data_IF_954150824051
#
_entry.id   IF_954150824051
#
_cell.length_a   1.000
_cell.length_b   1.000
_cell.length_c   1.000
_cell.angle_alpha   90.00
_cell.angle_beta   90.00
_cell.angle_gamma   90.00
#
_symmetry.space_group_name_H-M   'P 1'
#
loop_
_entity.id
_entity.type
_entity.pdbx_description
1 polymer ?
#
# COMPACT_ATOMS: atom_id res chain seq x y z
N UNK A 1 76.67 27.78 37.36
CA UNK A 1 78.04 26.37 37.47
C UNK A 1 77.01 25.33 38.66
N UNK A 2 76.41 24.31 37.62
CA UNK A 2 76.08 23.41 36.82
C UNK A 2 75.00 22.65 36.55
N UNK A 3 74.42 22.61 35.58
CA UNK A 3 74.66 21.40 34.41
C UNK A 3 73.28 20.72 34.67
N UNK A 4 72.40 20.29 33.39
CA UNK A 4 71.38 19.50 33.02
C UNK A 4 71.50 18.11 32.90
N UNK A 5 70.85 17.19 32.42
CA UNK A 5 70.33 15.91 33.32
C UNK A 5 71.00 14.84 32.06
N UNK A 6 70.71 13.30 32.23
CA UNK A 6 69.42 12.66 31.30
C UNK A 6 68.84 11.71 31.82
N UNK A 7 67.40 11.43 31.21
CA UNK A 7 67.46 10.11 30.87
C UNK A 7 65.99 9.01 31.74
N UNK A 8 64.66 9.10 31.45
CA UNK A 8 63.71 8.74 30.53
C UNK A 8 63.89 6.88 31.36
N UNK A 9 62.81 6.54 31.59
CA UNK A 9 62.03 5.57 31.40
C UNK A 9 60.92 5.13 32.70
N UNK A 10 59.68 5.69 32.90
CA UNK A 10 58.83 4.58 32.33
C UNK A 10 58.91 3.73 32.68
N UNK A 11 57.54 3.19 34.45
CA UNK A 11 56.53 2.26 34.79
C UNK A 11 56.09 2.51 35.97
N UNK A 12 54.63 2.08 35.80
CA UNK A 12 53.70 1.81 37.22
C UNK A 12 53.08 3.53 37.46
N UNK A 13 51.88 3.58 36.65
CA UNK A 13 50.51 4.49 36.77
C UNK A 13 49.22 3.75 36.62
N UNK A 14 49.10 2.93 36.76
CA UNK A 14 48.26 1.64 36.29
C UNK A 14 47.20 1.25 37.60
N UNK A 15 47.00 1.79 38.97
CA UNK A 15 46.39 1.04 39.90
C UNK A 15 45.21 1.80 40.89
N UNK A 16 45.70 3.61 40.20
CA UNK A 16 44.84 4.51 41.71
C UNK A 16 43.21 5.06 40.98
N UNK A 17 43.03 5.05 39.47
CA UNK A 17 42.52 6.11 38.83
C UNK A 17 40.77 5.38 39.35
N UNK A 18 40.95 3.86 39.08
CA UNK A 18 39.58 2.93 38.46
C UNK A 18 38.22 3.27 40.25
N UNK A 19 38.55 4.04 41.12
CA UNK A 19 37.81 4.09 43.01
C UNK A 19 37.24 5.21 42.40
N UNK A 20 37.44 5.93 41.99
CA UNK A 20 36.77 7.34 42.15
C UNK A 20 35.64 7.83 40.95
N UNK A 21 35.70 6.98 39.75
CA UNK A 21 34.25 7.38 38.49
C UNK A 21 32.78 6.20 39.16
N UNK A 22 32.50 6.00 40.12
CA UNK A 22 31.74 4.85 40.27
C UNK A 22 30.58 5.72 41.17
N UNK A 23 30.77 6.87 41.62
CA UNK A 23 29.51 7.95 42.24
C UNK A 23 28.65 8.43 41.53
N UNK A 24 28.74 8.81 40.34
CA UNK A 24 28.27 9.66 39.46
C UNK A 24 27.31 9.19 38.44
N UNK A 25 26.46 7.78 38.74
CA UNK A 25 25.72 7.65 37.87
C UNK A 25 24.60 6.88 38.80
N UNK A 26 23.43 7.86 38.57
CA UNK A 26 21.80 6.69 39.25
C UNK A 26 21.59 5.98 38.38
N UNK A 27 22.16 4.49 38.50
CA UNK A 27 20.94 3.42 38.33
C UNK A 27 20.56 2.68 39.10
N UNK A 28 19.28 2.60 39.26
CA UNK A 28 18.71 1.82 40.01
C UNK A 28 18.60 0.46 39.67
N UNK A 29 19.36 -0.20 41.11
CA UNK A 29 19.39 -1.43 40.88
C UNK A 29 18.01 -2.51 41.33
N UNK A 30 17.59 -2.44 39.53
CA UNK A 30 16.54 -3.48 39.59
C UNK A 30 16.60 -4.97 40.11
N UNK A 31 15.94 -5.40 41.08
CA UNK A 31 16.35 -6.56 42.06
C UNK A 31 16.05 -7.55 40.61
N UNK A 32 17.06 -7.90 40.00
CA UNK A 32 17.25 -9.05 39.32
C UNK A 32 15.99 -10.25 39.76
N UNK A 33 14.87 -10.14 39.16
CA UNK A 33 14.24 -11.46 39.76
C UNK A 33 14.49 -12.73 38.82
N UNK A 34 14.96 -13.81 39.31
CA UNK A 34 15.10 -14.89 38.57
C UNK A 34 14.12 -15.40 37.45
N UNK A 35 14.11 -15.59 36.22
CA UNK A 35 13.61 -15.23 35.46
C UNK A 35 12.66 -17.26 35.95
N UNK A 36 11.25 -16.89 36.02
CA UNK A 36 9.87 -17.92 35.82
C UNK A 36 10.73 -19.31 35.75
N UNK A 37 10.19 -20.42 36.56
CA UNK A 37 10.92 -21.70 35.89
C UNK A 37 10.50 -22.21 34.61
N UNK A 38 8.48 -21.74 34.27
CA UNK A 38 8.18 -21.86 33.19
C UNK A 38 8.93 -21.05 31.44
N UNK A 39 9.32 -20.32 32.21
CA UNK A 39 9.88 -19.06 31.27
C UNK A 39 11.50 -20.16 30.69
N UNK A 40 12.40 -20.53 31.74
CA UNK A 40 13.20 -21.46 31.17
C UNK A 40 12.96 -22.54 30.82
N UNK A 41 11.89 -23.51 31.08
CA UNK A 41 11.59 -25.01 31.04
C UNK A 41 11.16 -24.40 29.17
N UNK A 42 10.10 -23.51 29.05
CA UNK A 42 9.94 -22.82 27.61
C UNK A 42 10.84 -22.92 26.83
N UNK A 43 11.93 -21.81 27.15
CA UNK A 43 13.28 -21.72 26.48
C UNK A 43 14.19 -23.01 26.17
N UNK A 44 13.79 -23.94 27.18
CA UNK A 44 15.07 -25.20 27.16
C UNK A 44 14.02 -25.73 26.02
N UNK A 45 12.80 -26.28 25.75
CA UNK A 45 12.38 -26.79 24.58
C UNK A 45 12.47 -26.09 23.49
N UNK A 46 12.80 -24.94 23.09
CA UNK A 46 12.79 -24.21 22.17
C UNK A 46 14.43 -24.62 21.43
N UNK A 47 15.37 -24.48 22.44
CA UNK A 47 16.70 -24.94 22.03
C UNK A 47 16.53 -26.44 21.43
N UNK A 48 15.85 -26.93 22.22
CA UNK A 48 16.04 -28.79 21.70
C UNK A 48 15.83 -28.81 20.41
N UNK A 49 14.31 -27.94 19.62
CA UNK A 49 13.38 -28.23 18.90
C UNK A 49 14.55 -27.67 17.57
N UNK A 50 15.19 -26.51 18.17
CA UNK A 50 15.96 -25.71 17.38
C UNK A 50 16.86 -26.73 16.83
N UNK A 51 17.50 -27.18 17.83
CA UNK A 51 19.25 -28.05 17.67
C UNK A 51 18.30 -29.47 16.69
N UNK A 52 17.15 -29.81 17.07
CA UNK A 52 17.07 -31.28 15.76
C UNK A 52 16.71 -30.39 14.65
N UNK A 53 16.47 -29.80 14.59
CA UNK A 53 16.30 -28.57 12.79
C UNK A 53 17.85 -28.46 12.33
N UNK A 54 18.09 -28.10 13.25
CA UNK A 54 19.71 -27.67 13.03
C UNK A 54 20.70 -29.45 12.52
N UNK A 55 20.57 -30.14 13.57
CA UNK A 55 20.92 -31.52 13.29
C UNK A 55 19.90 -32.39 11.92
N UNK A 56 18.95 -32.25 11.60
CA UNK A 56 18.78 -32.42 10.28
C UNK A 56 19.07 -31.99 8.73
N UNK A 57 19.22 -30.38 9.32
CA UNK A 57 19.95 -29.68 8.28
C UNK A 57 20.98 -30.05 7.47
N UNK A 58 22.11 -30.33 8.75
CA UNK A 58 23.23 -31.06 9.01
C UNK A 58 23.83 -32.40 7.93
N UNK A 59 22.22 -33.40 8.52
CA UNK A 59 22.44 -34.44 7.66
C UNK A 59 22.14 -34.33 6.91
N UNK A 60 21.24 -33.35 6.23
CA UNK A 60 21.09 -33.14 4.63
C UNK A 60 22.66 -32.46 3.94
N UNK A 61 23.12 -31.98 5.13
CA UNK A 61 24.18 -30.89 3.50
C UNK A 61 25.68 -31.69 3.99
N UNK A 62 25.45 -33.08 4.10
CA UNK A 62 26.52 -34.08 3.58
C UNK A 62 26.34 -34.35 2.02
N UNK A 63 25.88 -33.80 1.32
CA UNK A 63 25.61 -34.23 0.12
C UNK A 63 25.70 -32.88 -1.48
N UNK A 64 26.32 -31.92 -0.84
CA UNK A 64 26.68 -30.74 -1.44
C UNK A 64 28.02 -30.70 -2.20
N UNK A 65 28.82 -31.67 -2.79
CA UNK A 65 29.88 -31.10 -3.24
C UNK A 65 29.66 -31.06 -5.10
N UNK A 66 28.76 -31.77 -5.49
CA UNK A 66 28.47 -31.92 -7.00
C UNK A 66 26.96 -31.34 -7.58
N UNK A 67 26.44 -30.05 -7.14
CA UNK A 67 25.25 -29.70 -7.96
C UNK A 67 25.45 -27.96 -7.75
N UNK A 68 26.78 -27.49 -7.86
CA UNK A 68 27.13 -26.03 -8.17
C UNK A 68 27.29 -25.53 -9.77
N UNK A 69 26.77 -26.45 -10.67
CA UNK A 69 26.63 -26.61 -11.92
C UNK A 69 25.03 -26.09 -12.81
N UNK A 70 24.42 -26.97 -12.20
CA UNK A 70 22.46 -26.56 -12.10
C UNK A 70 21.67 -25.58 -11.66
N UNK A 71 22.17 -24.35 -11.23
CA UNK A 71 21.36 -23.56 -10.25
C UNK A 71 21.18 -22.23 -11.41
N UNK A 72 21.65 -21.94 -12.91
CA UNK A 72 21.38 -21.00 -13.64
C UNK A 72 20.68 -20.70 -14.68
N UNK A 73 19.30 -21.81 -14.65
CA UNK A 73 18.26 -21.49 -15.56
C UNK A 73 17.00 -22.45 -15.14
N UNK A 74 16.76 -22.64 -13.44
CA UNK A 74 15.48 -22.79 -13.67
C UNK A 74 15.37 -21.98 -12.55
N UNK A 75 14.79 -20.71 -13.06
CA UNK A 75 13.71 -19.31 -12.06
C UNK A 75 12.61 -19.59 -12.00
N UNK A 76 12.13 -20.47 -13.02
CA UNK A 76 10.23 -20.99 -13.19
C UNK A 76 9.50 -21.76 -12.41
N UNK A 77 8.84 -21.52 -11.47
CA UNK A 77 7.49 -21.90 -10.95
C UNK A 77 7.54 -23.88 -10.67
N UNK A 78 7.53 -23.31 -9.55
CA UNK A 78 6.89 -25.15 -8.55
C UNK A 78 6.61 -24.78 -7.56
N UNK A 79 4.81 -24.52 -7.43
CA UNK A 79 4.00 -24.60 -6.40
C UNK A 79 3.91 -25.69 -6.75
N UNK A 80 3.97 -26.54 -5.52
CA UNK A 80 3.83 -27.98 -4.92
C UNK A 80 2.47 -28.32 -5.28
N UNK A 81 2.11 -29.08 -6.10
CA UNK A 81 1.05 -29.79 -6.41
C UNK A 81 1.03 -30.57 -5.39
N UNK A 82 0.10 -31.03 -3.99
CA UNK A 82 -0.18 -31.99 -3.55
C UNK A 82 -1.51 -32.66 -3.87
N UNK A 83 -1.16 -33.63 -4.57
CA UNK A 83 -2.22 -34.58 -4.88
C UNK A 83 -2.83 -35.18 -3.85
N UNK A 84 -4.23 -34.72 -3.88
CA UNK A 84 -5.03 -35.42 -2.81
C UNK A 84 -5.37 -37.04 -2.89
N UNK A 85 -4.82 -37.52 -2.50
CA UNK A 85 -5.10 -38.94 -2.43
C UNK A 85 -6.05 -39.13 -0.97
N UNK A 86 -7.04 -39.16 -1.12
CA UNK A 86 -8.45 -40.10 -0.13
C UNK A 86 -7.27 -41.04 0.60
N UNK A 87 -7.08 -40.68 2.00
CA UNK A 87 -6.97 -41.69 2.72
C UNK A 87 -6.62 -41.14 4.29
N UNK A 88 -7.41 -41.59 5.17
CA UNK A 88 -7.41 -41.13 6.51
C UNK A 88 -6.06 -40.76 7.14
N UNK A 89 -6.64 -39.83 7.94
CA UNK A 89 -5.84 -39.77 9.38
C UNK A 89 -4.29 -38.63 9.68
N UNK A 90 -4.81 -37.47 10.86
CA UNK A 90 -3.88 -36.89 11.00
C UNK A 90 -4.09 -35.14 10.63
N UNK A 91 -4.81 -34.36 10.77
CA UNK A 91 -5.03 -32.59 10.71
C UNK A 91 -3.80 -32.22 11.12
N UNK A 92 -2.83 -32.15 10.44
CA UNK A 92 -2.39 -30.69 10.38
C UNK A 92 -2.92 -29.33 10.04
N UNK A 93 -3.77 -28.99 10.81
CA UNK A 93 -4.05 -28.23 11.21
C UNK A 93 -3.06 -27.08 11.42
N UNK A 94 -2.81 -26.05 9.99
CA UNK A 94 -1.98 -25.22 10.15
C UNK A 94 -2.47 -24.13 11.23
N UNK A 95 -1.60 -23.59 12.45
CA UNK A 95 -1.71 -22.59 13.26
C UNK A 95 -2.84 -21.62 12.68
N UNK A 96 -1.80 -21.07 11.53
CA UNK A 96 -2.00 -19.74 10.43
C UNK A 96 -2.86 -19.33 10.40
N UNK A 97 -3.64 -20.60 9.53
CA UNK A 97 -4.44 -20.73 8.94
C UNK A 97 -6.19 -20.94 9.42
N UNK A 98 -6.09 -21.36 11.53
CA UNK A 98 -7.20 -20.89 11.62
C UNK A 98 -7.04 -19.34 12.85
N UNK A 99 -5.80 -18.22 12.33
CA UNK A 99 -5.70 -17.36 13.14
C UNK A 99 -6.26 -16.36 11.74
N UNK A 100 -5.81 -16.54 10.79
CA UNK A 100 -6.59 -16.45 9.72
C UNK A 100 -8.12 -16.37 9.02
N UNK A 101 -8.66 -17.78 9.52
CA UNK A 101 -9.79 -17.82 9.36
C UNK A 101 -10.49 -17.28 10.48
N UNK A 102 -10.01 -16.95 11.63
CA UNK A 102 -10.68 -16.14 12.96
C UNK A 102 -10.67 -14.54 12.46
N UNK A 103 -9.67 -14.34 12.11
CA UNK A 103 -8.60 -13.20 12.64
C UNK A 103 -9.02 -12.50 11.02
N UNK A 104 -9.16 -13.21 10.10
CA UNK A 104 -9.08 -12.46 8.73
C UNK A 104 -7.23 -12.62 8.11
N UNK A 105 -6.74 -12.32 6.67
CA UNK A 105 -5.73 -12.47 6.09
C UNK A 105 -5.29 -11.13 5.95
N UNK A 106 -4.02 -10.72 5.98
CA UNK A 106 -3.23 -9.66 5.71
C UNK A 106 -2.58 -10.26 4.03
N UNK A 107 -3.15 -9.21 3.38
CA UNK A 107 -2.15 -9.49 2.22
C UNK A 107 -1.43 -8.30 1.66
N UNK A 108 -0.71 -8.58 0.57
CA UNK A 108 0.01 -7.11 0.15
C UNK A 108 -0.13 -6.84 -1.13
N UNK A 109 -0.95 -5.90 -1.53
CA UNK A 109 -1.97 -5.90 -2.71
C UNK A 109 -0.72 -5.85 -4.24
N UNK A 110 -0.88 -5.78 -5.15
CA UNK A 110 -0.10 -5.24 -6.34
C UNK A 110 0.33 -4.00 -6.53
N UNK A 111 -0.37 -2.85 -5.58
CA UNK A 111 0.16 -1.55 -5.28
C UNK A 111 0.83 -1.69 -3.97
N UNK A 112 1.71 -2.47 -3.41
CA UNK A 112 2.70 -2.87 -2.64
C UNK A 112 2.16 -2.76 -1.20
N UNK A 113 0.87 -2.27 -0.69
CA UNK A 113 0.28 -2.13 0.33
C UNK A 113 -0.32 -3.48 0.78
N UNK A 114 -0.39 -3.03 2.18
CA UNK A 114 -1.20 -4.42 3.12
C UNK A 114 -2.09 -4.21 3.34
N UNK A 115 -3.38 -5.01 3.07
CA UNK A 115 -5.03 -4.96 2.71
C UNK A 115 -5.31 -5.53 3.95
N UNK A 116 -6.24 -5.88 4.89
CA UNK A 116 -6.70 -6.50 5.81
C UNK A 116 -7.94 -7.22 5.05
N UNK A 117 -8.86 -8.35 4.67
CA UNK A 117 -9.63 -8.70 4.58
C UNK A 117 -9.95 -9.54 5.64
N UNK A 118 -11.21 -9.28 6.50
CA UNK A 118 -12.04 -9.92 7.68
C UNK A 118 -11.66 -11.44 7.04
N UNK A 119 -12.04 -12.41 8.67
CA UNK A 119 -12.78 -14.01 8.25
C UNK A 119 -13.91 -14.14 7.33
N UNK A 120 -14.82 -13.16 7.30
CA UNK A 120 -15.92 -13.22 6.17
C UNK A 120 -15.64 -12.88 4.85
N UNK A 121 -14.61 -12.65 4.52
CA UNK A 121 -14.27 -12.39 2.79
C UNK A 121 -13.31 -13.87 2.59
N UNK A 122 -14.19 -14.32 1.65
CA UNK A 122 -13.85 -15.48 1.07
C UNK A 122 -12.63 -15.29 0.11
N UNK A 123 -11.62 -14.84 0.53
CA UNK A 123 -10.14 -14.38 -0.23
C UNK A 123 -9.59 -15.45 -0.62
N UNK A 124 -9.18 -16.07 0.76
CA UNK A 124 -8.21 -17.60 0.43
C UNK A 124 -8.34 -18.44 -0.95
N UNK A 125 -9.98 -18.32 -1.13
CA UNK A 125 -9.78 -19.27 -2.72
C UNK A 125 -9.55 -17.96 -4.17
N UNK A 126 -8.96 -16.63 -3.64
CA UNK A 126 -8.84 -15.62 -5.14
C UNK A 126 -7.12 -15.99 -5.20
N UNK A 127 -6.57 -16.52 -3.92
CA UNK A 127 -5.19 -16.16 -3.93
C UNK A 127 -4.88 -17.60 -4.92
N UNK A 128 -5.52 -18.68 -5.52
CA UNK A 128 -5.06 -19.67 -6.21
C UNK A 128 -6.34 -19.57 -7.59
N UNK A 129 -6.66 -18.07 -8.25
CA UNK A 129 -6.94 -17.89 -9.37
C UNK A 129 -5.89 -17.19 -10.49
N UNK A 130 -5.40 -18.42 -11.46
CA UNK A 130 -4.38 -18.04 -12.72
C UNK A 130 -4.99 -16.57 -12.90
N UNK A 131 -6.11 -15.93 -12.90
CA UNK A 131 -6.96 -15.01 -13.45
C UNK A 131 -6.49 -13.35 -12.28
N UNK A 132 -6.23 -13.81 -11.28
CA UNK A 132 -5.04 -12.89 -10.15
C UNK A 132 -3.90 -12.32 -11.07
N UNK A 133 -2.97 -13.54 -11.55
CA UNK A 133 -2.05 -13.00 -11.94
C UNK A 133 -1.76 -12.29 -13.41
N UNK A 134 -2.89 -11.85 -13.90
CA UNK A 134 -3.05 -11.52 -15.05
C UNK A 134 -3.51 -9.99 -14.92
N UNK A 135 -3.69 -9.14 -13.73
CA UNK A 135 -3.61 -8.09 -13.78
C UNK A 135 -2.88 -7.02 -14.25
N UNK A 136 -3.00 -6.22 -15.37
CA UNK A 136 -1.94 -5.62 -15.91
C UNK A 136 -1.67 -4.26 -14.50
N UNK A 137 -0.34 -4.15 -14.70
CA UNK A 137 0.27 -3.05 -13.79
C UNK A 137 -0.18 -2.19 -13.53
N UNK A 138 -0.47 -1.56 -12.52
CA UNK A 138 -1.05 0.03 -12.40
C UNK A 138 -0.87 0.87 -12.65
N UNK A 139 0.82 0.64 -12.54
CA UNK A 139 1.82 1.64 -13.02
C UNK A 139 1.82 1.45 -15.19
N UNK A 140 1.59 -0.03 -15.11
CA UNK A 140 1.59 0.55 -16.93
C UNK A 140 0.36 0.49 -17.38
N UNK A 141 -1.18 0.67 -16.30
CA UNK A 141 -1.94 1.28 -16.76
C UNK A 141 -2.31 3.29 -17.02
N UNK A 142 -1.54 3.20 -16.03
CA UNK A 142 -1.24 4.71 -15.89
C UNK A 142 -0.24 5.26 -16.93
N UNK A 143 0.58 4.88 -17.41
CA UNK A 143 1.68 4.85 -18.27
C UNK A 143 0.85 4.92 -19.51
N UNK A 144 -0.38 4.17 -19.89
CA UNK A 144 -0.91 4.52 -21.07
C UNK A 144 -2.24 5.06 -21.10
N UNK A 145 -2.62 5.46 -19.82
CA UNK A 145 -3.42 6.30 -19.94
C UNK A 145 -3.08 7.94 -19.96
N UNK A 146 -1.57 7.76 -19.39
CA UNK A 146 -0.83 9.31 -20.12
C UNK A 146 -0.73 9.38 -21.70
N UNK A 147 0.00 8.38 -22.01
CA UNK A 147 0.19 8.50 -23.43
C UNK A 147 -0.88 9.04 -24.25
N UNK A 148 -1.98 8.20 -23.66
CA UNK A 148 -3.47 8.20 -24.41
C UNK A 148 -3.91 10.09 -24.27
N UNK A 149 -3.89 10.56 -22.88
CA UNK A 149 -4.56 11.78 -22.91
C UNK A 149 -3.09 12.83 -23.46
N UNK A 150 -1.89 12.40 -23.79
CA UNK A 150 -0.89 13.37 -25.11
C UNK A 150 -1.41 13.17 -26.07
N UNK A 151 -1.95 12.13 -26.37
CA UNK A 151 -2.19 12.04 -27.79
C UNK A 151 -3.71 12.81 -28.36
N UNK A 152 -4.36 13.28 -27.32
CA UNK A 152 -5.84 13.71 -27.26
C UNK A 152 -5.92 15.14 -26.75
N UNK A 153 -4.69 15.85 -26.59
CA UNK A 153 -4.23 16.82 -25.82
C UNK A 153 -4.84 17.29 -24.76
N UNK A 154 -5.36 16.23 -23.61
CA UNK A 154 -6.20 16.39 -22.75
C UNK A 154 -5.36 16.48 -21.81
N UNK A 155 -3.81 16.54 -21.53
CA UNK A 155 -2.65 16.68 -20.82
C UNK A 155 -2.51 18.04 -19.93
N UNK A 156 -3.88 18.95 -20.30
CA UNK A 156 -3.20 20.14 -19.27
C UNK A 156 -3.32 20.50 -17.84
N UNK A 157 -2.54 20.88 -17.27
CA UNK A 157 -2.50 21.58 -15.85
C UNK A 157 -2.96 22.09 -15.84
N UNK A 158 -3.71 22.24 -14.92
CA UNK A 158 -4.67 23.32 -14.33
C UNK A 158 -4.33 23.85 -13.02
N UNK A 159 -3.96 25.58 -13.17
CA UNK A 159 -3.60 26.73 -12.64
C UNK A 159 -3.90 26.30 -11.39
N UNK A 160 -2.90 26.41 -10.53
CA UNK A 160 -2.83 26.35 -8.90
C UNK A 160 -3.48 26.88 -8.27
N UNK A 161 -4.14 28.48 -8.83
CA UNK A 161 -5.66 29.38 -7.84
C UNK A 161 -6.55 28.44 -8.67
N UNK A 162 -7.26 28.60 -9.95
CA UNK A 162 -8.15 27.77 -10.19
C UNK A 162 -8.23 26.71 -9.99
N UNK A 163 -7.18 25.61 -9.45
CA UNK A 163 -7.73 23.95 -8.59
C UNK A 163 -8.08 24.79 -7.17
N UNK A 164 -7.50 25.74 -6.79
CA UNK A 164 -7.80 25.58 -5.40
C UNK A 164 -9.27 26.21 -4.83
N UNK A 165 -9.73 27.03 -5.86
CA UNK A 165 -10.83 28.16 -6.55
C UNK A 165 -12.13 27.00 -6.30
N UNK A 166 -11.98 26.00 -7.17
CA UNK A 166 -12.48 24.60 -7.37
C UNK A 166 -12.85 23.91 -6.16
N UNK A 167 -11.83 23.73 -5.54
CA UNK A 167 -11.80 22.82 -4.41
C UNK A 167 -12.47 23.34 -3.53
N UNK A 168 -12.21 24.99 -3.27
CA UNK A 168 -13.04 25.61 -2.14
C UNK A 168 -14.50 25.06 -2.66
N UNK A 169 -14.88 26.00 -4.02
CA UNK A 169 -16.14 25.43 -4.38
C UNK A 169 -17.19 23.52 -3.72
N UNK A 170 -16.18 22.97 -4.38
CA UNK A 170 -16.51 21.14 -4.04
C UNK A 170 -16.39 21.02 -2.37
N UNK A 171 -15.64 21.94 -1.55
CA UNK A 171 -15.95 21.14 -0.07
C UNK A 171 -17.31 21.95 0.07
N UNK A 172 -17.71 23.33 0.10
CA UNK A 172 -19.12 24.39 0.36
C UNK A 172 -20.26 23.63 -0.22
N UNK A 173 -20.28 23.13 -1.74
CA UNK A 173 -21.72 22.68 -2.18
C UNK A 173 -21.28 21.18 -1.94
N UNK A 174 -20.27 20.37 -2.49
CA UNK A 174 -20.70 19.20 -2.93
C UNK A 174 -20.13 18.19 -1.67
N UNK A 175 -19.23 18.30 -0.84
CA UNK A 175 -18.78 17.53 0.19
C UNK A 175 -20.14 17.80 1.50
N UNK A 176 -20.87 18.81 1.45
CA UNK A 176 -21.70 19.10 2.39
C UNK A 176 -22.81 17.93 2.14
N UNK A 177 -22.84 17.94 1.46
CA UNK A 177 -24.73 17.04 1.14
C UNK A 177 -23.78 15.13 0.72
N UNK A 178 -23.11 14.93 0.04
CA UNK A 178 -21.94 13.72 -0.28
C UNK A 178 -21.00 13.44 0.88
N UNK A 179 -20.63 13.11 1.61
CA UNK A 179 -19.20 12.58 2.22
C UNK A 179 -18.84 11.64 0.97
N UNK A 180 -18.24 11.78 0.05
CA UNK A 180 -17.47 10.76 -0.61
C UNK A 180 -15.74 10.58 -0.64
N UNK A 181 -15.51 12.08 0.08
CA UNK A 181 -13.88 12.54 -0.25
C UNK A 181 -13.94 12.93 1.38
N UNK A 182 -12.45 12.43 1.98
CA UNK A 182 -12.53 13.00 3.04
C UNK A 182 -11.29 14.29 3.26
N UNK A 183 -11.97 15.22 3.25
CA UNK A 183 -11.29 16.44 3.02
C UNK A 183 -9.87 16.80 3.26
N UNK A 184 -9.15 16.01 4.58
CA UNK A 184 -8.09 16.57 5.32
C UNK A 184 -7.09 14.97 4.70
N UNK A 185 -6.93 14.15 4.33
CA UNK A 185 -6.91 13.53 3.87
C UNK A 185 -6.21 13.52 2.43
N UNK A 186 -7.04 14.14 1.64
CA UNK A 186 -7.52 14.66 -0.06
C UNK A 186 -6.75 15.76 0.28
N UNK A 187 -6.65 16.63 0.93
CA UNK A 187 -5.63 17.71 0.86
C UNK A 187 -4.07 17.96 1.44
N UNK A 188 -3.86 16.67 2.37
CA UNK A 188 -2.37 16.49 2.84
C UNK A 188 -2.03 15.72 1.64
N UNK A 189 -2.59 14.47 1.25
CA UNK A 189 -2.14 14.06 -0.44
C UNK A 189 -1.24 14.78 -1.87
N UNK A 190 -2.63 15.72 -2.03
CA UNK A 190 -2.31 16.87 -2.76
C UNK A 190 -1.16 17.43 -2.66
N UNK A 191 -0.98 18.32 -0.87
CA UNK A 191 0.21 19.19 -0.54
C UNK A 191 1.25 18.96 -0.07
N UNK A 192 0.64 17.62 0.28
CA UNK A 192 2.22 17.19 1.31
C UNK A 192 2.86 16.09 0.93
N UNK A 193 2.40 14.83 0.76
CA UNK A 193 2.53 13.38 0.49
C UNK A 193 2.61 12.96 -0.52
N UNK A 194 1.91 13.53 -2.10
CA UNK A 194 2.06 13.17 -3.06
C UNK A 194 2.27 11.73 -3.39
N UNK A 195 1.60 11.06 -2.41
CA UNK A 195 1.11 9.67 -2.46
C UNK A 195 0.37 9.15 -3.39
N UNK A 196 -1.05 9.92 -4.08
CA UNK A 196 -1.70 9.04 -4.52
C UNK A 196 -2.88 8.10 -4.64
N UNK A 197 -2.95 8.02 -2.67
CA UNK A 197 -3.57 6.93 -2.02
C UNK A 197 -4.46 7.46 -2.28
N UNK A 198 -5.02 8.79 -1.55
CA UNK A 198 -6.12 9.59 -1.43
C UNK A 198 -6.70 10.71 -2.19
N UNK A 199 -5.61 11.01 -2.72
CA UNK A 199 -5.75 12.06 -3.94
C UNK A 199 -5.33 11.49 -5.54
N UNK A 200 -6.08 10.70 -6.06
CA UNK A 200 -5.45 10.12 -7.64
C UNK A 200 -5.88 11.21 -8.39
N UNK A 201 -5.18 10.97 -9.74
CA UNK A 201 -5.20 11.82 -10.56
C UNK A 201 -6.28 12.46 -11.26
N UNK A 202 -6.95 10.70 -11.35
CA UNK A 202 -8.53 10.64 -11.79
C UNK A 202 -9.45 11.24 -10.41
N UNK A 203 -9.18 11.50 -9.00
CA UNK A 203 -10.46 11.58 -8.62
C UNK A 203 -10.13 13.19 -8.43
N UNK A 204 -9.02 13.78 -8.54
CA UNK A 204 -8.67 14.68 -8.19
C UNK A 204 -9.21 15.68 -10.35
N UNK A 205 -9.11 15.03 -10.86
CA UNK A 205 -9.89 15.76 -12.40
C UNK A 205 -11.62 15.37 -12.21
N UNK A 206 -11.98 14.59 -11.64
CA UNK A 206 -13.37 14.43 -11.44
C UNK A 206 -14.02 15.34 -10.20
N UNK A 207 -13.12 15.29 -9.44
CA UNK A 207 -13.86 16.68 -7.99
C UNK A 207 -13.94 17.76 -8.80
N UNK A 208 -12.62 18.28 -9.50
CA UNK A 208 -12.29 19.74 -10.45
C UNK A 208 -13.68 19.64 -11.60
N UNK A 209 -13.58 18.40 -12.23
CA UNK A 209 -14.64 18.94 -13.09
C UNK A 209 -16.21 18.71 -12.92
N UNK A 210 -16.45 18.15 -11.77
CA UNK A 210 -17.76 18.78 -10.80
C UNK A 210 -18.01 20.22 -10.17
N UNK A 211 -16.82 20.30 -9.69
CA UNK A 211 -17.00 21.63 -9.22
C UNK A 211 -17.12 22.75 -10.16
N UNK A 212 -16.57 22.47 -11.77
CA UNK A 212 -16.26 23.49 -12.39
C UNK A 212 -17.63 24.07 -12.83
N UNK A 213 -19.14 23.12 -12.64
CA UNK A 213 -20.05 24.07 -13.15
C UNK A 213 -21.25 24.55 -12.34
N UNK A 214 -20.59 24.97 -11.02
CA UNK A 214 -19.94 25.72 -9.97
C UNK A 214 -20.10 26.70 -10.17
N UNK A 215 -18.73 27.09 -10.41
CA UNK A 215 -17.82 28.20 -11.60
C UNK A 215 -17.94 29.03 -12.60
N UNK A 216 -18.48 30.30 -12.02
CA UNK A 216 -18.79 31.27 -13.57
C UNK A 216 -17.61 31.85 -14.37
N UNK A 217 -16.20 31.15 -13.40
CA UNK A 217 -15.47 31.46 -14.36
C UNK A 217 -15.27 30.82 -15.87
N UNK A 218 -15.12 32.16 -16.84
CA UNK A 218 -15.20 31.37 -18.87
C UNK A 218 -14.03 30.48 -19.30
N UNK A 219 -12.93 30.79 -18.35
CA UNK A 219 -11.88 30.00 -18.22
C UNK A 219 -12.14 28.07 -18.48
N UNK A 220 -13.34 28.05 -17.75
CA UNK A 220 -13.53 26.23 -17.53
C UNK A 220 -14.34 26.20 -18.52
N UNK A 221 -15.16 27.19 -19.57
CA UNK A 221 -16.39 26.34 -20.62
C UNK A 221 -14.87 26.24 -21.83
N UNK A 222 -15.62 25.25 -22.30
CA UNK A 222 -15.41 24.60 -23.73
C UNK A 222 -16.07 25.53 -24.63
N UNK A 223 -17.44 26.23 -24.12
CA UNK A 223 -17.30 27.45 -25.24
C UNK A 223 -17.98 28.29 -24.33
N UNK A 224 -16.96 29.29 -24.42
CA UNK A 224 -17.42 30.75 -23.76
C UNK A 224 -18.97 31.40 -23.44
N UNK A 225 -19.77 31.03 -24.29
CA UNK A 225 -21.29 31.13 -24.23
C UNK A 225 -22.37 30.48 -24.48
N UNK A 226 -21.53 29.02 -23.73
CA UNK A 226 -22.41 27.66 -23.14
C UNK A 226 -21.99 27.63 -21.64
N UNK A 227 -22.88 28.28 -20.20
CA UNK A 227 -22.20 27.88 -18.97
C UNK A 227 -22.37 26.40 -18.45
N UNK A 228 -23.34 25.48 -20.00
CA UNK A 228 -23.37 24.14 -19.47
C UNK A 228 -22.04 23.25 -19.72
N UNK A 229 -21.06 23.81 -20.86
CA UNK A 229 -19.22 23.39 -21.35
C UNK A 229 -18.79 23.50 -20.22
N UNK A 230 -19.14 24.05 -18.94
CA UNK A 230 -18.21 24.31 -17.75
C UNK A 230 -17.40 23.21 -17.54
N UNK A 231 -16.30 22.59 -17.44
CA UNK A 231 -15.39 21.81 -17.07
C UNK A 231 -15.59 20.47 -17.81
N UNK A 232 -15.93 20.10 -18.70
CA UNK A 232 -16.17 19.18 -20.22
C UNK A 232 -14.90 18.24 -20.25
N UNK A 233 -13.81 19.56 -20.37
CA UNK A 233 -12.49 19.21 -20.84
C UNK A 233 -11.85 18.36 -19.42
N UNK A 234 -11.82 18.59 -18.33
CA UNK A 234 -12.14 18.29 -16.92
C UNK A 234 -12.16 16.68 -17.07
N UNK A 235 -13.52 16.83 -17.47
CA UNK A 235 -14.57 15.42 -17.14
C UNK A 235 -13.59 14.32 -18.54
N UNK A 236 -13.63 14.75 -19.36
CA UNK A 236 -12.86 14.36 -20.46
C UNK A 236 -11.78 13.58 -20.44
N UNK A 237 -10.91 13.88 -19.38
CA UNK A 237 -9.77 13.67 -19.19
C UNK A 237 -10.34 12.20 -17.95
N UNK A 238 -11.56 13.25 -17.23
CA UNK A 238 -11.17 12.17 -15.70
C UNK A 238 -11.76 10.77 -16.41
N UNK A 239 -12.41 10.63 -17.66
CA UNK A 239 -13.41 9.44 -18.14
C UNK A 239 -12.15 8.94 -18.64
N UNK A 240 -11.38 9.35 -19.40
CA UNK A 240 -10.22 8.70 -20.28
C UNK A 240 -9.43 7.65 -19.31
N UNK A 241 -8.99 8.13 -18.22
CA UNK A 241 -7.98 8.36 -16.96
C UNK A 241 -8.65 6.94 -16.61
N UNK A 242 -9.78 7.05 -16.23
CA UNK A 242 -11.23 5.97 -15.68
C UNK A 242 -11.09 4.75 -16.79
N UNK A 243 -10.99 4.84 -18.30
CA UNK A 243 -11.26 3.99 -18.58
C UNK A 243 -10.32 2.80 -18.82
N UNK A 244 -8.85 3.43 -18.61
CA UNK A 244 -7.63 2.56 -18.32
C UNK A 244 -7.59 1.98 -16.69
N UNK A 245 -7.66 2.69 -15.42
CA UNK A 245 -7.92 2.71 -14.13
C UNK A 245 -9.17 1.34 -13.84
N UNK A 246 -10.32 1.39 -14.85
CA UNK A 246 -11.11 0.58 -14.83
C UNK A 246 -10.81 -0.73 -14.81
N UNK A 247 -9.24 -1.67 -15.27
CA UNK A 247 -8.66 -2.60 -15.31
C UNK A 247 -8.08 -3.00 -13.59
N UNK A 248 -7.89 -2.12 -13.26
CA UNK A 248 -7.30 -2.31 -12.07
C UNK A 248 -7.77 -1.06 -10.81
N UNK A 249 -9.27 -1.24 -10.42
CA UNK A 249 -9.80 -0.21 -9.68
C UNK A 249 -9.50 -0.28 -8.33
N UNK A 250 -9.25 0.98 -7.69
CA UNK A 250 -8.63 1.98 -6.52
C UNK A 250 -9.80 2.04 -5.70
N UNK A 251 -9.82 2.43 -4.40
CA UNK A 251 -11.21 3.68 -3.80
C UNK A 251 -11.21 4.41 -4.35
N UNK A 252 -9.72 4.86 -4.78
CA UNK A 252 -10.32 6.55 -5.70
C UNK A 252 -11.01 6.33 -6.87
N UNK A 253 -10.89 5.23 -7.53
CA UNK A 253 -11.33 5.32 -8.37
C UNK A 253 -12.77 5.21 -7.79
N UNK A 254 -13.38 4.28 -7.67
CA UNK A 254 -15.24 4.14 -7.05
C UNK A 254 -15.37 5.55 -6.67
N UNK A 255 -14.98 6.25 -5.80
CA UNK A 255 -14.94 7.74 -5.31
C UNK A 255 -15.15 8.71 -6.72
N UNK A 256 -14.37 8.90 -7.22
CA UNK A 256 -14.08 9.40 -8.75
C UNK A 256 -15.03 8.75 -10.18
N UNK A 257 -15.49 7.72 -10.13
CA UNK A 257 -16.77 7.10 -10.76
C UNK A 257 -18.16 7.61 -10.21
N UNK A 258 -18.10 7.95 -8.90
CA UNK A 258 -19.35 8.17 -8.13
C UNK A 258 -19.58 9.76 -8.66
N UNK A 259 -18.81 10.73 -8.41
CA UNK A 259 -18.26 12.14 -8.75
C UNK A 259 -18.70 12.09 -10.40
N UNK A 260 -18.09 11.67 -10.94
CA UNK A 260 -18.42 11.29 -12.44
C UNK A 260 -19.76 11.25 -13.08
N UNK A 261 -20.47 10.10 -12.14
CA UNK A 261 -22.05 10.03 -12.54
C UNK A 261 -22.50 10.48 -12.35
N UNK A 262 -22.75 11.23 -10.87
CA UNK A 262 -23.54 12.83 -10.40
C UNK A 262 -23.29 13.74 -11.60
N UNK A 263 -21.72 14.14 -11.58
CA UNK A 263 -21.85 15.20 -12.80
C UNK A 263 -22.84 14.75 -14.66
N UNK A 264 -22.20 13.44 -14.87
CA UNK A 264 -23.35 13.60 -16.25
C UNK A 264 -24.81 13.64 -16.22
N UNK A 265 -25.15 13.07 -15.02
CA UNK A 265 -26.36 13.11 -14.86
C UNK A 265 -27.12 14.37 -14.52
N UNK A 266 -26.18 15.35 -13.57
CA UNK A 266 -26.69 16.82 -14.06
C UNK A 266 -26.21 17.32 -15.40
N UNK A 267 -25.45 17.19 -16.21
CA UNK A 267 -25.56 17.63 -17.60
C UNK A 267 -26.55 16.88 -18.60
N UNK A 268 -27.52 16.22 -18.53
CA UNK A 268 -28.15 15.50 -18.69
C UNK A 268 -28.21 14.23 -19.58
N UNK A 269 -26.68 13.91 -19.42
CA UNK A 269 -26.13 12.47 -20.06
C UNK A 269 -26.81 11.40 -19.36
N UNK A 270 -27.80 11.18 -19.32
CA UNK A 270 -28.09 10.19 -18.05
C UNK A 270 -27.64 9.03 -18.26
N UNK A 271 -27.89 8.34 -19.51
CA UNK A 271 -26.90 7.02 -20.51
C UNK A 271 -25.58 7.24 -19.59
N UNK A 272 -24.68 7.75 -19.87
CA UNK A 272 -23.52 7.57 -19.11
C UNK A 272 -23.23 7.72 -17.87
N UNK A 273 -24.21 8.34 -17.02
CA UNK A 273 -24.14 8.52 -15.44
C UNK A 273 -24.67 6.80 -14.86
N UNK A 274 -25.69 5.91 -16.09
CA UNK A 274 -26.07 5.01 -15.76
C UNK A 274 -24.94 3.87 -15.50
N UNK A 275 -24.13 3.96 -17.14
CA UNK A 275 -23.00 3.41 -17.55
C UNK A 275 -22.01 3.42 -16.04
N UNK A 276 -21.71 4.51 -15.36
CA UNK A 276 -20.64 4.50 -14.79
C UNK A 276 -21.05 4.21 -13.24
N UNK A 277 -22.65 4.51 -13.31
CA UNK A 277 -22.47 4.05 -11.89
C UNK A 277 -22.98 2.24 -11.96
N UNK A 278 -23.35 1.88 -13.05
CA UNK A 278 -22.69 0.33 -13.15
C UNK A 278 -21.83 -0.10 -12.90
N UNK A 279 -20.80 0.34 -13.57
CA UNK A 279 -18.75 0.44 -13.68
C UNK A 279 -18.90 0.68 -11.92
N UNK A 280 -19.59 1.05 -11.05
CA UNK A 280 -19.31 1.44 -10.00
C UNK A 280 -19.65 0.40 -8.56
N UNK A 281 -20.99 -0.07 -9.30
CA UNK A 281 -21.78 -1.36 -8.55
C UNK A 281 -20.72 -2.73 -8.71
N UNK A 282 -20.66 -2.93 -10.14
CA UNK A 282 -19.56 -4.13 -10.31
C UNK A 282 -18.39 -4.11 -9.82
N UNK A 283 -17.48 -3.07 -9.96
CA UNK A 283 -16.27 -2.74 -8.81
C UNK A 283 -16.53 -3.11 -7.27
N UNK A 284 -17.85 -2.81 -7.06
CA UNK A 284 -18.49 -3.16 -5.77
C UNK A 284 -18.86 -4.64 -5.16
N UNK A 285 -19.68 -4.80 -6.36
CA UNK A 285 -19.73 -6.72 -6.22
C UNK A 285 -18.49 -7.56 -6.51
N UNK A 286 -17.50 -6.83 -6.83
CA UNK A 286 -16.16 -7.95 -7.11
C UNK A 286 -15.50 -7.60 -6.13
N UNK A 287 -15.12 -6.23 -5.16
CA UNK A 287 -14.79 -6.19 -3.87
C UNK A 287 -15.20 -6.63 -2.67
N UNK A 288 -16.98 -6.85 -2.10
CA UNK A 288 -17.83 -6.84 -1.48
C UNK A 288 -18.37 -8.43 -1.90
N UNK A 289 -17.68 -9.73 -1.82
CA UNK A 289 -18.80 -11.09 -1.50
C UNK A 289 -19.34 -11.13 -0.68
#
# INVERSE_FOLDING_TARGET
MASDPPAYRVTEAATSVNTRARRATGIESSKRVSPSKRYVEALQERIKILESQIHRLKDNSGSYEEVDAAILEEGQSQSEAESSSEDANHSHRSPIKDISDRLGNLNIGEDGHIRYFGSRINFSLLKNSPAASATISSHDLQKQAARTLELLDLNFKVSDELRDHLLGIFWIWQNSWQYIVVKDLFLEDIYISHSGLYASPLLLSSVLALAARYSDRVELRTDPQDPNTAGNALAEKARMILFYESQAPKITTIQAAALLSLRETAVDKEALGWIYCGKLALVLLLEYP
#
